data_IF_512089395685
#
_entry.id   IF_512089395685
#
_cell.length_a   1.000
_cell.length_b   1.000
_cell.length_c   1.000
_cell.angle_alpha   90.00
_cell.angle_beta   90.00
_cell.angle_gamma   90.00
#
_symmetry.space_group_name_H-M   'P 1'
#
loop_
_entity.id
_entity.type
_entity.pdbx_description
1 polymer ?
#
# COMPACT_ATOMS: atom_id res chain seq x y z
N UNK A 1 43.78 -35.17 27.72
CA UNK A 1 44.40 -35.81 26.06
C UNK A 1 43.01 -36.28 25.56
N UNK A 2 42.08 -35.15 24.50
CA UNK A 2 41.70 -35.60 23.65
C UNK A 2 40.61 -34.15 22.62
N UNK A 3 41.30 -34.18 21.72
CA UNK A 3 40.19 -32.93 20.96
C UNK A 3 39.53 -33.24 20.12
N UNK A 4 38.63 -32.64 19.16
CA UNK A 4 37.80 -32.35 18.24
C UNK A 4 36.51 -32.25 18.21
N UNK A 5 36.11 -30.62 17.97
CA UNK A 5 35.92 -30.23 16.21
C UNK A 5 34.62 -31.00 16.05
N UNK A 6 33.24 -30.05 15.45
CA UNK A 6 32.68 -30.13 14.51
C UNK A 6 32.16 -31.32 13.89
N UNK A 7 30.63 -31.36 14.29
CA UNK A 7 29.74 -31.44 12.86
C UNK A 7 28.25 -32.16 13.44
N UNK A 8 27.20 -31.63 13.18
CA UNK A 8 25.82 -31.14 12.27
C UNK A 8 25.31 -32.52 12.23
N UNK A 9 23.96 -31.90 12.75
CA UNK A 9 22.72 -31.96 12.31
C UNK A 9 21.53 -33.75 13.16
N UNK A 10 20.99 -33.37 13.82
CA UNK A 10 19.11 -33.61 12.78
C UNK A 10 18.30 -34.36 14.69
N UNK A 11 17.31 -33.43 14.81
CA UNK A 11 16.02 -33.24 14.04
C UNK A 11 14.78 -33.87 15.12
N UNK A 12 14.13 -33.21 15.36
CA UNK A 12 12.64 -33.26 15.00
C UNK A 12 11.74 -32.49 15.11
N UNK A 13 11.04 -31.52 14.14
CA UNK A 13 9.70 -31.81 13.98
C UNK A 13 9.14 -30.61 14.84
N UNK A 14 8.18 -29.47 14.14
CA UNK A 14 6.96 -29.07 13.65
C UNK A 14 6.56 -28.57 15.27
N UNK A 15 6.59 -27.52 15.13
CA UNK A 15 5.61 -26.44 15.23
C UNK A 15 6.29 -25.49 14.14
N UNK A 16 5.14 -25.13 13.35
CA UNK A 16 5.27 -23.73 12.33
C UNK A 16 4.80 -22.72 12.99
N UNK A 17 5.80 -22.14 14.18
CA UNK A 17 5.76 -20.95 14.34
C UNK A 17 6.59 -19.75 13.46
N UNK A 18 5.34 -19.10 12.83
CA UNK A 18 5.99 -17.94 12.13
C UNK A 18 6.85 -17.09 12.63
N UNK A 19 7.75 -17.28 12.18
CA UNK A 19 9.10 -16.50 13.11
C UNK A 19 8.24 -14.67 12.62
N UNK A 20 7.82 -14.40 13.45
CA UNK A 20 7.81 -12.75 12.88
C UNK A 20 9.08 -12.15 13.62
N UNK A 21 10.16 -11.78 12.51
CA UNK A 21 11.00 -11.40 12.76
C UNK A 21 10.62 -10.10 13.36
N UNK A 22 11.22 -9.70 14.42
CA UNK A 22 10.73 -8.91 15.73
C UNK A 22 11.62 -7.90 14.93
N UNK A 23 11.51 -6.98 14.02
CA UNK A 23 12.04 -5.52 13.90
C UNK A 23 12.16 -4.33 14.52
N UNK A 24 13.59 -4.00 14.88
CA UNK A 24 13.74 -3.03 15.41
C UNK A 24 12.71 -1.69 15.24
N UNK A 25 12.35 -1.05 15.93
CA UNK A 25 10.98 0.08 15.52
C UNK A 25 11.33 1.32 14.62
N UNK A 26 12.86 1.21 14.40
CA UNK A 26 13.30 2.03 13.16
C UNK A 26 12.90 0.79 11.98
N UNK A 27 13.48 -0.14 11.74
CA UNK A 27 13.60 -0.68 10.43
C UNK A 27 11.96 -0.89 10.57
N UNK A 28 10.51 -1.16 11.15
CA UNK A 28 9.36 -1.20 11.10
C UNK A 28 8.99 -0.06 10.97
N UNK A 29 9.40 1.26 11.16
CA UNK A 29 8.88 2.26 10.13
C UNK A 29 9.46 2.94 9.03
N UNK A 30 10.59 2.35 8.42
CA UNK A 30 11.69 2.22 7.57
C UNK A 30 10.61 1.81 6.29
N UNK A 31 10.37 0.25 6.42
CA UNK A 31 10.08 -0.50 5.70
C UNK A 31 8.41 -0.29 5.50
N UNK A 32 7.55 0.54 6.25
CA UNK A 32 6.26 0.90 6.10
C UNK A 32 6.67 2.29 5.21
N UNK A 33 7.31 2.96 5.25
CA UNK A 33 7.51 4.76 4.24
C UNK A 33 7.94 3.81 2.95
N UNK A 34 8.69 2.77 2.59
CA UNK A 34 8.81 1.95 1.65
C UNK A 34 7.64 1.88 0.95
N UNK A 35 6.93 1.19 1.65
CA UNK A 35 5.47 0.94 1.22
C UNK A 35 4.64 1.39 0.77
N UNK A 36 4.95 2.41 1.61
CA UNK A 36 4.09 3.82 1.04
C UNK A 36 4.27 4.28 -0.17
N UNK A 37 5.44 4.43 -0.13
CA UNK A 37 6.04 5.55 -1.32
C UNK A 37 5.88 4.45 -2.60
N UNK A 38 6.21 3.35 -2.58
CA UNK A 38 5.65 2.43 -3.60
C UNK A 38 4.63 2.86 -3.82
N UNK A 39 3.50 2.34 -3.05
CA UNK A 39 2.23 2.64 -3.45
C UNK A 39 1.34 4.34 -3.89
N UNK A 40 2.98 5.34 -3.94
CA UNK A 40 1.62 6.72 -4.05
C UNK A 40 2.89 6.70 -5.51
N UNK A 41 3.82 5.84 -5.74
CA UNK A 41 4.21 5.79 -7.33
C UNK A 41 3.84 5.49 -8.52
N UNK A 42 3.03 4.33 -7.88
CA UNK A 42 1.97 3.28 -8.70
C UNK A 42 0.88 4.45 -8.62
N UNK A 43 0.29 4.97 -7.88
CA UNK A 43 -1.01 6.16 -7.91
C UNK A 43 -0.77 7.34 -8.63
N UNK A 44 0.53 7.79 -8.64
CA UNK A 44 1.00 8.69 -9.47
C UNK A 44 1.02 8.23 -11.12
N UNK A 45 1.44 7.14 -11.26
CA UNK A 45 2.11 6.88 -12.64
C UNK A 45 0.34 6.50 -13.30
N UNK A 46 -0.55 6.12 -12.41
CA UNK A 46 -2.26 6.65 -12.66
C UNK A 46 -3.10 7.05 -12.95
N UNK A 47 -2.62 8.17 -12.18
CA UNK A 47 -2.71 9.63 -11.98
C UNK A 47 -2.19 10.40 -13.90
N UNK A 48 -1.10 10.56 -14.51
CA UNK A 48 -0.12 10.39 -15.17
C UNK A 48 -0.89 10.08 -16.39
N UNK A 49 -1.54 8.66 -16.20
CA UNK A 49 -2.37 7.78 -17.42
C UNK A 49 -3.57 8.81 -18.12
N UNK A 50 -4.33 9.37 -16.52
CA UNK A 50 -5.34 9.73 -16.87
C UNK A 50 -5.30 11.42 -17.10
N UNK A 51 -4.43 12.17 -17.24
CA UNK A 51 -4.15 13.32 -17.22
C UNK A 51 -3.55 13.46 -18.60
N UNK A 52 -2.84 12.79 -19.47
CA UNK A 52 -2.46 12.48 -20.45
C UNK A 52 -3.40 12.38 -22.11
N UNK A 53 -4.62 11.60 -21.23
CA UNK A 53 -5.46 11.94 -22.31
C UNK A 53 -5.89 13.63 -22.45
N UNK A 54 -6.10 14.48 -23.42
CA UNK A 54 -6.98 15.73 -23.07
C UNK A 54 -8.51 15.11 -23.78
N UNK A 55 -8.23 14.17 -24.67
CA UNK A 55 -9.83 13.93 -25.23
C UNK A 55 -10.26 13.32 -23.73
N UNK A 56 -12.04 13.61 -23.49
CA UNK A 56 -13.01 13.02 -22.09
C UNK A 56 -13.15 11.71 -22.21
N UNK A 57 -12.31 10.79 -22.84
CA UNK A 57 -12.56 9.89 -23.65
C UNK A 57 -11.29 9.02 -23.61
N UNK A 58 -10.81 7.94 -22.20
CA UNK A 58 -9.53 6.89 -22.12
C UNK A 58 -9.75 6.08 -22.92
N UNK A 59 -8.44 5.59 -23.61
CA UNK A 59 -8.67 4.59 -24.52
C UNK A 59 -8.67 3.32 -23.88
N UNK A 60 -9.32 1.83 -24.25
CA UNK A 60 -9.35 0.80 -23.41
C UNK A 60 -7.89 0.22 -23.06
N UNK A 61 -7.12 0.43 -23.66
CA UNK A 61 -5.45 0.13 -23.47
C UNK A 61 -5.11 0.74 -22.22
N UNK A 62 -4.87 2.52 -22.64
CA UNK A 62 -4.92 2.94 -21.18
C UNK A 62 -5.48 3.00 -19.76
N UNK A 63 -7.27 2.25 -19.86
CA UNK A 63 -7.89 1.83 -19.05
C UNK A 63 -7.75 0.35 -18.33
N UNK A 64 -7.10 -0.04 -19.05
CA UNK A 64 -6.08 -1.46 -18.38
C UNK A 64 -5.30 -1.05 -17.78
N UNK A 65 -4.01 -0.31 -18.22
CA UNK A 65 -3.10 0.25 -17.32
C UNK A 65 -3.34 1.27 -16.46
N UNK A 66 -4.55 1.77 -16.05
CA UNK A 66 -5.08 2.57 -14.96
C UNK A 66 -5.32 1.16 -14.14
N UNK A 67 -5.73 0.89 -14.33
CA UNK A 67 -6.54 -1.01 -13.21
C UNK A 67 -5.36 -1.35 -12.66
N UNK A 68 -4.43 -1.90 -13.61
CA UNK A 68 -3.17 -2.63 -13.04
C UNK A 68 -2.59 -1.60 -12.28
N UNK A 69 -1.78 -0.31 -12.58
CA UNK A 69 -1.47 0.70 -11.40
C UNK A 69 -1.98 0.30 -10.17
N UNK A 70 -3.65 0.98 -10.29
CA UNK A 70 -4.22 0.54 -9.01
C UNK A 70 -4.13 -0.57 -8.28
N UNK A 71 -3.84 -1.66 -8.92
CA UNK A 71 -3.48 -3.20 -7.99
C UNK A 71 -2.99 -3.22 -7.67
N UNK A 72 -1.48 -2.72 -7.77
CA UNK A 72 -0.10 -2.41 -7.60
C UNK A 72 -0.40 -1.64 -6.31
N UNK A 73 -0.96 -0.08 -6.46
CA UNK A 73 -0.63 0.50 -5.38
C UNK A 73 -1.40 0.23 -4.54
N UNK A 74 -2.62 -0.90 -4.30
CA UNK A 74 -3.12 -1.44 -3.35
C UNK A 74 -2.31 -2.16 -2.74
N UNK A 75 -1.49 -3.54 -3.44
CA UNK A 75 -1.25 -4.43 -3.19
C UNK A 75 0.09 -3.86 -1.86
N UNK A 76 1.03 -2.40 -2.34
CA UNK A 76 1.87 -1.98 -1.43
C UNK A 76 1.00 -1.25 -0.49
N UNK A 77 0.31 -0.52 -0.41
CA UNK A 77 -0.87 -0.30 0.58
C UNK A 77 -0.90 -1.20 1.35
N UNK A 78 -1.55 -2.66 0.82
CA UNK A 78 -2.27 -3.22 2.53
C UNK A 78 -0.78 -4.09 3.04
N UNK A 79 0.42 -3.90 2.89
CA UNK A 79 1.37 -4.01 3.21
C UNK A 79 2.16 -3.15 4.66
N UNK A 80 1.53 -1.47 4.60
CA UNK A 80 1.68 -0.93 5.32
C UNK A 80 0.76 -1.00 6.69
N UNK A 81 1.37 -1.23 7.60
CA UNK A 81 0.85 -1.31 8.91
C UNK A 81 0.67 -0.05 10.05
N UNK A 82 -1.00 0.31 9.92
CA UNK A 82 -1.60 1.82 10.62
C UNK A 82 -1.26 1.90 11.86
N UNK A 83 -1.34 0.74 12.84
CA UNK A 83 -0.48 0.83 14.10
C UNK A 83 1.02 1.48 14.06
N UNK A 84 1.62 0.89 13.12
CA UNK A 84 3.27 1.92 12.85
C UNK A 84 2.71 3.20 12.72
N UNK A 85 2.19 3.53 11.24
CA UNK A 85 1.66 4.81 11.48
C UNK A 85 0.99 5.81 12.74
N UNK A 86 0.06 5.38 12.93
CA UNK A 86 -0.07 5.90 14.21
C UNK A 86 1.41 6.09 15.42
N UNK A 87 2.14 5.10 15.21
CA UNK A 87 3.55 5.06 16.10
C UNK A 87 4.32 7.00 16.19
N UNK A 88 4.01 7.28 14.36
CA UNK A 88 4.60 8.20 14.02
C UNK A 88 3.80 9.19 14.06
N UNK A 89 2.74 9.04 14.04
CA UNK A 89 1.33 10.68 14.18
C UNK A 89 -0.17 10.20 14.13
N UNK A 90 -0.55 10.55 15.45
CA UNK A 90 -1.72 10.14 15.77
C UNK A 90 -3.07 10.34 14.74
N UNK A 91 -3.67 9.35 15.07
CA UNK A 91 -5.29 9.45 13.71
C UNK A 91 -4.61 8.90 12.06
N UNK A 92 -3.15 8.86 11.81
CA UNK A 92 -2.47 8.31 10.74
C UNK A 92 -2.74 7.10 10.32
N UNK A 93 -2.69 6.18 11.02
CA UNK A 93 -3.51 4.84 10.42
C UNK A 93 -4.90 4.68 10.01
N UNK A 94 -5.49 5.77 10.64
CA UNK A 94 -7.26 5.44 10.73
C UNK A 94 -7.19 6.67 9.35
N UNK A 95 -6.95 7.60 8.83
CA UNK A 95 -7.01 8.63 7.45
C UNK A 95 -6.38 7.72 7.14
N UNK A 96 -5.22 7.02 7.05
CA UNK A 96 -4.60 6.29 6.16
C UNK A 96 -5.46 4.94 5.49
N UNK A 97 -5.77 4.17 6.09
CA UNK A 97 -6.86 2.92 5.71
C UNK A 97 -8.00 3.62 5.11
N UNK A 98 -8.92 4.70 6.11
CA UNK A 98 -10.04 4.81 5.38
C UNK A 98 -10.29 5.96 4.09
N UNK A 99 -9.20 6.68 4.30
CA UNK A 99 -9.01 7.35 2.85
C UNK A 99 -7.95 7.31 1.57
N UNK A 100 -6.73 6.45 2.23
CA UNK A 100 -6.16 6.57 0.68
C UNK A 100 -6.40 4.98 0.41
N UNK A 101 -6.44 4.00 1.36
CA UNK A 101 -6.11 2.67 1.07
C UNK A 101 -7.86 2.31 0.13
N UNK A 102 -8.72 2.55 1.49
CA UNK A 102 -10.27 2.31 0.77
C UNK A 102 -10.74 3.07 -0.30
N UNK A 103 -10.28 4.21 -0.25
CA UNK A 103 -10.44 5.07 -1.55
C UNK A 103 -10.08 4.17 -3.13
N UNK A 104 -8.54 3.81 -2.45
CA UNK A 104 -8.80 2.97 -4.36
C UNK A 104 -9.17 1.79 -4.32
N UNK A 105 -9.06 1.31 -3.53
CA UNK A 105 -10.11 -0.12 -3.44
C UNK A 105 -11.91 0.30 -3.74
N UNK A 106 -12.46 0.81 -3.34
CA UNK A 106 -13.42 1.83 -3.96
C UNK A 106 -13.06 2.27 -5.50
N UNK A 107 -12.32 2.76 -5.55
CA UNK A 107 -12.30 3.40 -7.24
C UNK A 107 -11.87 2.08 -8.15
N UNK A 108 -11.01 1.08 -7.80
CA UNK A 108 -10.65 0.08 -8.75
C UNK A 108 -12.15 -0.71 -8.80
N UNK A 109 -12.92 -1.09 -7.73
CA UNK A 109 -14.02 -1.37 -7.70
C UNK A 109 -15.30 -1.29 -8.61
N UNK A 110 -15.01 0.06 -8.44
CA UNK A 110 -15.90 1.15 -9.37
C UNK A 110 -15.33 0.70 -11.31
N UNK A 111 -14.67 0.95 -11.09
CA UNK A 111 -14.13 0.41 -12.68
C UNK A 111 -14.48 -0.50 -13.18
N UNK A 112 -14.38 -1.98 -12.42
CA UNK A 112 -14.07 -3.22 -12.52
C UNK A 112 -15.53 -3.48 -13.15
N UNK A 113 -16.50 -3.07 -12.47
CA UNK A 113 -18.21 -3.06 -12.14
C UNK A 113 -18.88 -1.89 -13.06
N UNK A 114 -17.91 -0.81 -13.93
CA UNK A 114 -18.70 0.24 -14.59
C UNK A 114 -19.25 1.27 -13.56
N UNK A 115 -19.45 0.85 -12.22
CA UNK A 115 -19.83 2.13 -10.86
C UNK A 115 -19.11 3.55 -11.31
N UNK A 116 -19.60 4.24 -11.94
CA UNK A 116 -18.72 5.33 -12.34
C UNK A 116 -18.77 6.67 -10.92
N UNK A 117 -19.90 5.97 -10.06
CA UNK A 117 -20.18 6.86 -9.12
C UNK A 117 -19.02 6.36 -7.54
N UNK A 118 -19.20 5.01 -8.01
CA UNK A 118 -18.13 4.91 -6.70
C UNK A 118 -16.82 4.82 -7.27
N UNK A 119 -16.60 4.67 -8.45
CA UNK A 119 -15.06 5.16 -9.05
C UNK A 119 -14.52 6.91 -8.12
N UNK A 120 -15.16 7.31 -8.42
CA UNK A 120 -15.34 9.41 -8.03
C UNK A 120 -15.42 9.42 -6.79
N UNK A 121 -16.32 8.53 -5.82
CA UNK A 121 -16.46 8.18 -4.51
C UNK A 121 -14.58 7.73 -3.63
N UNK A 122 -14.27 6.66 -4.93
CA UNK A 122 -12.95 6.46 -4.39
C UNK A 122 -11.84 7.54 -4.70
N UNK A 123 -12.18 8.09 -5.52
CA UNK A 123 -11.24 9.17 -5.66
C UNK A 123 -11.17 10.57 -4.87
N UNK A 124 -12.52 10.74 -4.06
CA UNK A 124 -12.65 11.87 -3.89
C UNK A 124 -12.24 11.58 -2.09
N UNK A 125 -12.16 10.32 -1.95
CA UNK A 125 -11.31 9.50 -0.48
C UNK A 125 -10.25 9.89 -0.87
N UNK A 126 -9.05 9.83 -1.93
CA UNK A 126 -7.98 10.36 -1.85
C UNK A 126 -7.45 11.75 -1.84
N UNK A 127 -8.41 12.42 -2.37
CA UNK A 127 -8.19 13.78 -2.16
C UNK A 127 -8.47 14.11 -0.66
N UNK A 128 -9.60 13.48 0.36
CA UNK A 128 -9.27 14.05 1.29
C UNK A 128 -8.57 13.64 2.25
N UNK A 129 -7.48 12.32 1.86
CA UNK A 129 -6.22 11.58 2.31
C UNK A 129 -4.74 12.90 2.19
N UNK A 130 -5.10 13.45 1.06
CA UNK A 130 -3.62 14.46 0.55
C UNK A 130 -3.95 16.18 1.18
N UNK A 131 -5.41 16.10 1.53
CA UNK A 131 -5.97 16.98 2.06
C UNK A 131 -5.65 17.21 3.96
N UNK A 132 -6.06 15.88 4.16
CA UNK A 132 -5.25 15.97 5.25
C UNK A 132 -3.86 15.89 5.80
N UNK A 133 -3.38 15.18 4.79
CA UNK A 133 -1.55 15.14 4.67
C UNK A 133 -1.25 17.04 4.74
N UNK A 134 -1.65 17.28 3.53
CA UNK A 134 -0.73 18.92 3.24
C UNK A 134 -1.34 19.66 4.68
N UNK A 135 -2.46 19.42 5.51
CA UNK A 135 -2.64 20.18 6.85
C UNK A 135 -2.42 19.70 8.06
N UNK A 136 -1.91 18.64 8.45
CA UNK A 136 -0.89 18.44 8.98
C UNK A 136 0.87 17.92 9.23
N UNK A 137 1.04 17.81 7.75
CA UNK A 137 2.45 17.25 7.72
C UNK A 137 2.92 16.50 8.15
N UNK A 138 3.83 15.67 7.07
CA UNK A 138 4.33 14.35 7.59
C UNK A 138 5.91 14.55 7.96
#
# INVERSE_FOLDING_TARGET
>A
MKRAFLYLICFVTFYSCNEKKEYSKKESIERNVEHLQKSIEWNNKRIQLVNKDTTLLVSSKDMLLIKEYLKYAIDEAEKVDTIVLNSVKDGYGNIYYNKYLKGMKMELKGIEEGNNKMSIDGQLKYDEFLKWINKNGL
#
